data_IF_797008757472
#
_entry.id   IF_797008757472
#
_cell.length_a   1.000
_cell.length_b   1.000
_cell.length_c   1.000
_cell.angle_alpha   90.00
_cell.angle_beta   90.00
_cell.angle_gamma   90.00
#
_symmetry.space_group_name_H-M   'P 1'
#
loop_
_entity.id
_entity.type
_entity.pdbx_description
1 polymer ?
#
# COMPACT_ATOMS: atom_id res chain seq x y z
N UNK A 1 11.53 -21.66 -7.99
CA UNK A 1 10.38 -20.83 -8.31
C UNK A 1 9.09 -22.22 -7.77
N UNK A 2 9.42 -23.33 -7.09
CA UNK A 2 7.95 -24.20 -7.34
C UNK A 2 7.05 -23.39 -5.96
N UNK A 3 7.12 -23.01 -4.85
CA UNK A 3 6.04 -22.56 -3.95
C UNK A 3 5.06 -21.43 -4.02
N UNK A 4 5.90 -20.73 -4.88
CA UNK A 4 5.29 -19.24 -5.57
C UNK A 4 4.36 -19.50 -6.77
N UNK A 5 4.51 -20.32 -7.86
CA UNK A 5 4.05 -20.79 -8.72
C UNK A 5 2.44 -21.51 -8.84
N UNK A 6 2.31 -22.45 -7.61
CA UNK A 6 1.70 -23.53 -7.08
C UNK A 6 0.98 -22.92 -6.30
N UNK A 7 0.93 -21.94 -5.13
CA UNK A 7 0.05 -21.14 -4.21
C UNK A 7 -0.94 -19.73 -5.42
N UNK A 8 0.24 -19.35 -6.47
CA UNK A 8 -0.47 -18.27 -7.40
C UNK A 8 -0.43 -18.58 -8.78
N UNK A 9 -1.03 -19.41 -9.41
CA UNK A 9 -1.21 -20.37 -10.91
C UNK A 9 -1.27 -18.76 -11.46
N UNK A 10 -1.63 -17.50 -11.43
CA UNK A 10 -1.68 -17.01 -12.00
C UNK A 10 -0.67 -15.52 -12.28
N UNK A 11 0.69 -16.21 -11.78
CA UNK A 11 2.02 -15.12 -11.28
C UNK A 11 2.95 -15.49 -12.60
N UNK A 12 3.12 -14.04 -13.14
CA UNK A 12 3.94 -14.22 -14.34
C UNK A 12 4.73 -13.29 -13.88
N UNK A 13 6.07 -13.48 -14.12
CA UNK A 13 7.59 -13.36 -13.87
C UNK A 13 8.22 -12.74 -15.03
N UNK A 14 8.24 -11.39 -14.82
CA UNK A 14 8.93 -10.33 -15.98
C UNK A 14 10.48 -9.70 -15.59
N UNK A 15 11.57 -10.73 -16.17
CA UNK A 15 13.23 -9.91 -15.64
C UNK A 15 13.24 -8.69 -15.85
N UNK A 16 13.89 -7.96 -15.12
CA UNK A 16 14.64 -6.73 -15.25
C UNK A 16 16.10 -6.67 -15.13
N UNK A 17 16.51 -5.78 -15.94
CA UNK A 17 18.18 -5.08 -15.30
C UNK A 17 18.71 -5.04 -13.95
N UNK A 18 17.64 -3.96 -13.21
CA UNK A 18 17.94 -4.24 -11.68
C UNK A 18 16.51 -4.91 -10.91
N UNK A 19 15.88 -6.06 -10.89
CA UNK A 19 15.18 -6.39 -10.38
C UNK A 19 14.38 -8.01 -11.19
N UNK A 20 13.00 -8.21 -10.81
CA UNK A 20 12.20 -8.61 -11.09
C UNK A 20 10.88 -8.60 -11.03
N UNK A 21 9.88 -8.08 -11.88
CA UNK A 21 8.29 -7.59 -11.89
C UNK A 21 7.62 -9.03 -11.74
N UNK A 22 6.82 -8.81 -11.01
CA UNK A 22 5.57 -9.80 -10.56
C UNK A 22 4.22 -9.49 -10.96
N UNK A 23 3.76 -10.01 -12.02
CA UNK A 23 1.91 -9.71 -11.94
C UNK A 23 1.24 -10.86 -11.78
N UNK A 24 0.38 -10.62 -10.54
CA UNK A 24 -0.34 -11.52 -10.16
C UNK A 24 -1.66 -10.93 -10.04
N UNK A 25 -2.82 -12.22 -10.14
CA UNK A 25 -4.14 -12.01 -9.71
C UNK A 25 -4.63 -12.76 -8.21
N UNK A 26 -5.30 -12.12 -7.48
CA UNK A 26 -5.52 -12.82 -6.36
C UNK A 26 -7.10 -12.72 -6.24
N UNK A 27 -7.82 -13.86 -5.93
CA UNK A 27 -9.27 -14.14 -5.58
C UNK A 27 -9.79 -13.58 -4.22
N UNK A 28 -10.28 -12.20 -3.91
CA UNK A 28 -10.32 -12.02 -2.62
C UNK A 28 -11.65 -12.95 -1.93
N UNK A 29 -12.71 -13.02 -2.59
CA UNK A 29 -13.42 -13.38 -2.36
C UNK A 29 -14.20 -14.77 -3.12
N UNK A 30 -14.85 -15.86 -2.43
CA UNK A 30 -15.72 -16.55 -3.50
C UNK A 30 -16.82 -15.85 -3.90
N UNK A 31 -17.41 -15.95 -5.27
CA UNK A 31 -18.26 -15.19 -5.88
C UNK A 31 -18.24 -13.87 -5.99
N UNK A 32 -17.10 -13.14 -5.67
CA UNK A 32 -16.67 -11.76 -6.21
C UNK A 32 -16.46 -11.56 -7.77
N UNK A 33 -17.68 -10.56 -8.32
CA UNK A 33 -16.90 -10.98 -10.05
C UNK A 33 -15.88 -9.82 -10.29
N UNK A 34 -15.25 -9.12 -9.59
CA UNK A 34 -13.90 -8.90 -9.54
C UNK A 34 -12.57 -9.39 -8.35
N UNK A 35 -11.40 -9.29 -9.51
CA UNK A 35 -10.42 -10.16 -8.53
C UNK A 35 -9.30 -8.95 -7.90
N UNK A 36 -8.01 -9.31 -7.42
CA UNK A 36 -7.40 -8.13 -6.92
C UNK A 36 -6.14 -8.96 -7.97
N UNK A 37 -5.79 -7.48 -8.93
CA UNK A 37 -4.35 -8.13 -9.57
C UNK A 37 -3.13 -7.16 -9.08
N UNK A 38 -1.96 -7.54 -9.01
CA UNK A 38 -0.84 -6.89 -8.32
C UNK A 38 0.12 -6.72 -9.26
N UNK A 39 0.40 -5.65 -8.72
CA UNK A 39 2.08 -5.24 -9.97
C UNK A 39 3.03 -5.19 -9.12
N UNK A 40 4.23 -6.06 -9.01
CA UNK A 40 4.92 -6.06 -7.85
C UNK A 40 6.36 -6.07 -7.92
N UNK A 41 7.36 -4.96 -8.08
CA UNK A 41 8.43 -4.26 -8.31
C UNK A 41 9.46 -4.86 -7.29
N UNK A 42 10.51 -6.11 -7.46
CA UNK A 42 11.12 -6.36 -6.52
C UNK A 42 12.64 -5.92 -7.17
N UNK A 43 13.69 -5.31 -6.41
CA UNK A 43 14.76 -5.09 -6.64
C UNK A 43 15.77 -5.86 -6.10
N UNK A 44 16.74 -6.34 -7.09
CA UNK A 44 17.56 -6.84 -6.42
C UNK A 44 18.98 -6.55 -5.51
N UNK A 45 18.60 -4.49 -5.40
CA UNK A 45 19.87 -4.26 -4.54
C UNK A 45 18.84 -3.99 -3.36
N UNK A 46 19.32 -4.90 -2.02
CA UNK A 46 18.82 -4.58 -0.77
C UNK A 46 18.79 -3.14 -0.02
N UNK A 47 17.74 -3.55 0.91
CA UNK A 47 17.63 -2.05 1.34
C UNK A 47 16.79 -0.79 0.69
N UNK A 48 16.18 -1.57 -0.40
CA UNK A 48 15.08 -0.47 -1.10
C UNK A 48 13.68 -1.17 -0.90
N UNK A 49 13.96 -2.64 -0.89
CA UNK A 49 12.34 -3.38 -0.58
C UNK A 49 11.36 -3.68 -1.38
N UNK A 50 10.66 -4.21 -1.81
CA UNK A 50 9.45 -4.25 -2.56
C UNK A 50 8.29 -3.05 -3.10
N UNK A 51 7.99 -2.91 -3.90
CA UNK A 51 6.99 -1.68 -4.51
C UNK A 51 5.64 -2.75 -5.07
N UNK A 52 4.86 -2.65 -4.54
CA UNK A 52 3.64 -2.96 -4.99
C UNK A 52 2.46 -2.15 -5.21
N UNK A 53 1.45 -2.01 -6.59
CA UNK A 53 0.66 -1.64 -6.49
C UNK A 53 -0.71 -2.63 -6.82
N UNK A 54 -2.28 -2.24 -6.39
CA UNK A 54 -3.20 -3.54 -6.57
C UNK A 54 -4.56 -2.37 -6.95
N UNK A 55 -5.01 -3.25 -8.09
CA UNK A 55 -5.99 -2.85 -8.88
C UNK A 55 -7.02 -3.88 -9.22
N UNK A 56 -8.72 -3.58 -9.13
CA UNK A 56 -9.26 -3.99 -9.33
C UNK A 56 -9.90 -4.40 -10.61
N UNK A 57 -9.72 -5.48 -10.87
CA UNK A 57 -10.01 -6.49 -12.67
C UNK A 57 -11.31 -7.31 -12.38
N UNK A 58 -11.89 -6.84 -13.46
CA UNK A 58 -13.17 -7.75 -13.91
C UNK A 58 -13.31 -7.88 -15.17
N UNK A 59 -13.96 -9.02 -15.56
CA UNK A 59 -14.06 -9.14 -16.78
C UNK A 59 -14.96 -8.48 -17.55
N UNK A 60 -14.67 -7.94 -18.71
CA UNK A 60 -14.93 -6.60 -19.72
C UNK A 60 -15.01 -5.25 -18.96
N UNK A 61 -13.71 -5.11 -18.01
CA UNK A 61 -13.90 -3.91 -17.63
C UNK A 61 -12.33 -3.60 -17.54
N UNK A 62 -11.95 -2.34 -17.52
CA UNK A 62 -10.73 -1.55 -17.07
C UNK A 62 -10.11 -1.87 -15.78
N UNK A 63 -9.05 -2.23 -15.71
CA UNK A 63 -8.31 -2.09 -14.07
C UNK A 63 -8.34 -1.13 -13.73
N UNK A 64 -8.79 -1.00 -12.73
CA UNK A 64 -9.90 0.20 -11.50
C UNK A 64 -8.18 0.14 -10.55
N UNK A 65 -7.33 1.35 -9.75
CA UNK A 65 -6.43 1.12 -8.54
C UNK A 65 -7.66 1.31 -7.46
N UNK A 66 -7.42 0.34 -6.44
CA UNK A 66 -8.20 0.12 -5.53
C UNK A 66 -8.22 0.92 -4.72
N UNK A 67 -6.84 1.78 -4.48
CA UNK A 67 -7.30 3.50 -3.73
C UNK A 67 -6.22 3.94 -3.21
N UNK A 68 -6.03 4.69 -1.77
CA UNK A 68 -4.79 5.42 -1.36
C UNK A 68 -5.33 5.13 0.16
N UNK A 69 -5.62 4.29 0.60
CA UNK A 69 -6.04 3.84 2.18
C UNK A 69 -4.52 2.75 2.45
N UNK A 70 -3.70 3.23 3.18
CA UNK A 70 -2.75 1.97 3.56
C UNK A 70 -1.51 1.97 2.43
N UNK A 71 -1.91 2.96 1.77
CA UNK A 71 -0.87 3.41 0.57
C UNK A 71 0.24 4.04 0.78
N UNK A 72 1.64 3.71 0.38
CA UNK A 72 3.11 4.87 1.01
C UNK A 72 2.59 6.41 0.17
N UNK A 73 3.00 7.12 0.58
CA UNK A 73 2.90 8.52 -0.32
C UNK A 73 4.00 8.78 -1.55
N UNK A 74 4.23 9.85 -2.26
CA UNK A 74 4.65 10.06 -3.46
C UNK A 74 4.34 9.12 -4.59
N UNK A 75 4.09 7.64 -4.28
CA UNK A 75 3.57 6.75 -5.23
C UNK A 75 2.71 5.82 -5.21
N UNK A 76 1.97 5.87 -4.30
CA UNK A 76 0.47 5.01 -4.12
C UNK A 76 0.94 3.52 -4.09
N UNK A 77 1.88 3.12 -3.62
CA UNK A 77 1.99 1.75 -3.39
C UNK A 77 1.82 0.98 -2.23
N UNK A 78 1.78 0.05 -2.07
CA UNK A 78 1.19 -0.94 -0.77
C UNK A 78 2.08 -0.77 0.36
N UNK A 79 1.20 -0.39 1.27
CA UNK A 79 2.02 -0.50 2.66
C UNK A 79 1.35 -1.22 3.71
N UNK A 80 1.43 -2.62 3.05
CA UNK A 80 0.68 -3.81 3.87
C UNK A 80 1.30 -4.22 5.19
N UNK A 81 2.99 -3.83 5.76
CA UNK A 81 3.59 -4.37 6.76
C UNK A 81 4.77 -3.22 6.77
N UNK A 82 4.99 -3.01 8.31
CA UNK A 82 6.17 -2.39 8.99
C UNK A 82 7.21 -2.87 8.83
N UNK A 83 8.97 -3.01 8.41
CA UNK A 83 9.87 -3.02 8.79
C UNK A 83 10.65 -3.85 9.70
N UNK A 84 9.41 -3.43 10.75
CA UNK A 84 9.75 -3.95 12.69
C UNK A 84 8.53 -4.84 12.79
N UNK A 85 7.45 -4.92 11.70
CA UNK A 85 6.08 -5.57 12.88
C UNK A 85 6.12 -7.42 12.15
N UNK A 86 7.80 -8.26 11.78
CA UNK A 86 8.03 -9.03 11.76
C UNK A 86 7.17 -10.01 10.55
N UNK A 87 6.41 -9.62 9.43
CA UNK A 87 5.04 -9.94 9.21
C UNK A 87 6.00 -10.15 7.91
N UNK A 88 6.83 -9.84 7.42
CA UNK A 88 7.48 -9.60 6.29
C UNK A 88 8.93 -9.06 6.35
N UNK A 89 10.12 -10.18 5.74
CA UNK A 89 11.67 -9.18 5.65
C UNK A 89 11.75 -9.10 4.08
N UNK A 90 12.62 -8.52 3.82
CA UNK A 90 13.24 -8.46 2.63
C UNK A 90 14.46 -9.97 2.43
N UNK A 91 13.81 -11.00 1.29
CA UNK A 91 14.64 -11.54 0.52
C UNK A 91 13.72 -13.18 1.47
N UNK A 92 12.93 -12.34 2.25
CA UNK A 92 11.53 -13.65 2.84
C UNK A 92 11.21 -14.47 1.50
N UNK A 93 9.96 -15.08 1.70
CA UNK A 93 9.46 -15.88 0.78
C UNK A 93 8.61 -15.23 -0.34
N UNK A 94 8.35 -15.34 -1.62
CA UNK A 94 7.41 -14.67 -1.86
C UNK A 94 5.48 -14.81 -1.68
N UNK A 95 5.52 -15.95 -1.81
CA UNK A 95 4.00 -16.24 -1.26
C UNK A 95 3.18 -15.60 -0.28
N UNK A 96 4.05 -15.62 1.23
CA UNK A 96 4.10 -14.56 1.97
C UNK A 96 3.67 -13.03 1.92
N UNK A 97 4.42 -12.81 1.20
CA UNK A 97 4.70 -11.18 0.28
C UNK A 97 3.09 -11.03 -0.17
N UNK A 98 2.62 -11.88 -0.87
CA UNK A 98 1.58 -11.82 -1.89
C UNK A 98 0.30 -12.20 -0.69
N UNK A 99 0.77 -12.89 0.14
CA UNK A 99 -1.00 -12.95 1.07
C UNK A 99 -0.81 -11.78 2.00
N UNK A 100 0.08 -10.70 2.16
CA UNK A 100 -0.19 -9.61 3.05
C UNK A 100 -0.72 -8.20 1.78
N UNK A 101 -0.22 -8.82 0.60
CA UNK A 101 -1.32 -7.66 -0.56
C UNK A 101 -2.62 -8.36 -0.66
N UNK A 102 -3.14 -9.34 -0.74
CA UNK A 102 -4.27 -10.27 -0.47
C UNK A 102 -4.80 -9.84 0.45
N UNK A 103 -4.56 -9.79 1.76
CA UNK A 103 -4.93 -9.47 2.86
C UNK A 103 -5.49 -7.68 2.54
N UNK A 104 -4.31 -6.87 2.34
CA UNK A 104 -4.46 -5.54 2.20
C UNK A 104 -6.08 -5.02 1.04
N UNK A 105 -5.50 -6.14 0.06
CA UNK A 105 -6.89 -5.81 -0.58
C UNK A 105 -8.54 -6.89 -0.15
N UNK A 106 -8.17 -7.36 0.72
CA UNK A 106 -9.38 -7.89 1.66
C UNK A 106 -10.09 -7.02 2.40
N UNK A 107 -8.81 -5.94 3.32
CA UNK A 107 -9.39 -5.10 3.81
C UNK A 107 -9.56 -3.82 2.97
N UNK A 108 -8.88 -3.16 2.03
CA UNK A 108 -9.74 -2.30 0.62
C UNK A 108 -11.23 -2.93 1.30
N UNK A 109 -11.52 -4.00 0.36
CA UNK A 109 -12.75 -4.24 -0.10
C UNK A 109 -13.96 -4.34 0.95
N UNK A 110 -13.15 -4.64 2.97
CA UNK A 110 -14.67 -3.81 3.56
C UNK A 110 -14.54 -2.84 3.97
N UNK A 111 -13.49 -1.87 3.84
CA UNK A 111 -13.40 -0.17 3.65
C UNK A 111 -14.49 -0.12 2.64
N UNK A 112 -14.68 -0.07 1.39
CA UNK A 112 -15.62 0.19 0.62
C UNK A 112 -16.63 -0.13 1.08
N UNK A 113 -16.76 -1.19 1.41
CA UNK A 113 -17.91 -1.88 1.93
C UNK A 113 -18.90 -1.12 3.43
N UNK A 114 -18.19 -0.98 4.17
CA UNK A 114 -18.29 -0.87 5.63
C UNK A 114 -17.83 0.61 5.99
N UNK A 115 -17.42 1.36 5.09
CA UNK A 115 -16.54 2.75 5.35
C UNK A 115 -15.40 2.72 5.92
N UNK A 116 -15.00 1.72 6.78
CA UNK A 116 -13.71 1.70 8.10
C UNK A 116 -12.93 0.80 7.84
N UNK A 117 -12.02 0.67 8.35
CA UNK A 117 -10.52 0.15 7.99
C UNK A 117 -10.72 -0.88 9.37
N UNK A 118 -10.98 -2.21 8.56
CA UNK A 118 -10.95 -3.16 9.24
C UNK A 118 -9.00 -3.55 9.99
N UNK A 119 -8.52 -3.46 11.06
CA UNK A 119 -7.63 -3.95 11.50
C UNK A 119 -6.46 -2.70 12.16
N UNK A 120 -5.47 -3.21 12.24
CA UNK A 120 -4.34 -1.93 13.10
C UNK A 120 -4.13 -0.92 12.18
N UNK A 121 -3.61 0.23 12.68
CA UNK A 121 -3.27 1.55 11.45
C UNK A 121 -2.31 1.96 12.43
N UNK A 122 -0.64 2.41 11.45
CA UNK A 122 0.31 2.75 11.57
C UNK A 122 -0.10 4.37 11.03
N UNK A 123 -0.11 5.45 11.56
CA UNK A 123 -0.36 6.73 11.28
C UNK A 123 1.55 7.52 11.59
N UNK A 124 2.23 6.60 10.60
CA UNK A 124 3.57 7.03 10.60
C UNK A 124 4.41 7.01 11.89
N UNK A 125 4.12 5.64 12.38
CA UNK A 125 5.08 5.62 13.33
C UNK A 125 6.16 6.17 13.25
N UNK A 126 7.70 6.63 13.89
CA UNK A 126 8.77 6.97 13.80
C UNK A 126 8.65 7.96 13.35
N UNK A 127 7.77 9.06 12.59
CA UNK A 127 8.08 10.57 12.26
C UNK A 127 7.45 11.13 13.51
N UNK A 128 7.87 12.85 13.58
CA UNK A 128 7.88 13.55 14.27
C UNK A 128 6.06 13.43 14.73
N UNK A 129 5.96 14.20 16.01
CA UNK A 129 4.84 13.59 16.65
C UNK A 129 3.15 14.53 15.36
N UNK A 130 3.96 15.59 15.22
CA UNK A 130 2.71 16.38 14.63
C UNK A 130 2.18 15.93 13.59
N UNK A 131 3.07 15.18 12.53
CA UNK A 131 2.62 14.50 11.58
C UNK A 131 1.83 13.12 11.58
N UNK A 132 1.95 12.49 12.48
CA UNK A 132 1.86 11.46 13.43
C UNK A 132 -0.34 11.91 13.60
N UNK A 133 -0.38 12.74 14.04
CA UNK A 133 -1.64 13.39 14.80
C UNK A 133 -2.41 14.23 13.75
N UNK A 134 -1.55 14.72 12.77
CA UNK A 134 -2.54 15.04 11.79
C UNK A 134 -2.98 13.84 10.74
N UNK A 135 -2.43 12.53 10.79
CA UNK A 135 -2.85 11.92 9.88
C UNK A 135 -3.83 10.65 10.51
N UNK A 136 -3.29 10.69 12.19
CA UNK A 136 -4.80 10.16 12.87
C UNK A 136 -5.97 11.16 12.75
N UNK A 137 -5.86 12.21 12.80
CA UNK A 137 -7.23 13.24 12.57
C UNK A 137 -7.76 13.32 11.15
N UNK A 138 -7.23 12.91 9.95
CA UNK A 138 -7.31 12.94 8.82
C UNK A 138 -7.77 11.29 8.16
N UNK A 139 -6.96 10.12 8.89
CA UNK A 139 -7.57 8.90 8.09
C UNK A 139 -8.50 8.09 9.23
N UNK A 140 -8.17 8.11 10.40
CA UNK A 140 -8.42 7.37 11.54
C UNK A 140 -10.06 8.01 11.49
N UNK A 141 -11.01 6.60 11.60
CA UNK A 141 -12.44 6.97 12.23
C UNK A 141 -12.53 6.21 12.98
N UNK A 142 -13.62 7.05 14.12
CA UNK A 142 -13.48 6.84 15.74
C UNK A 142 -14.08 5.23 15.88
N UNK A 143 -14.04 4.53 15.55
CA UNK A 143 -14.78 3.52 15.26
C UNK A 143 -13.34 2.02 15.11
N UNK A 144 -12.28 2.84 14.73
CA UNK A 144 -11.07 2.23 14.23
C UNK A 144 -10.26 1.58 15.20
N UNK A 145 -9.57 1.15 14.73
CA UNK A 145 -8.24 0.55 15.98
C UNK A 145 -7.40 2.46 16.34
N UNK A 146 -6.75 2.12 16.80
CA UNK A 146 -6.07 3.65 17.00
C UNK A 146 -4.72 3.59 16.05
N UNK A 147 -4.48 4.71 15.35
CA UNK A 147 -3.43 4.43 14.42
C UNK A 147 -1.85 4.91 15.28
N UNK A 148 -1.79 5.14 16.74
CA UNK A 148 -0.83 4.86 17.33
C UNK A 148 -0.21 3.16 17.64
N UNK A 149 -1.02 2.34 17.30
CA UNK A 149 -0.55 1.04 17.24
C UNK A 149 -1.17 -0.15 18.25
N UNK A 150 -2.07 0.99 19.05
CA UNK A 150 -2.91 0.53 19.87
C UNK A 150 -4.10 -1.19 19.21
N UNK A 151 -3.36 -2.24 19.72
CA UNK A 151 -4.60 -3.48 19.55
C UNK A 151 -5.76 -3.61 20.03
N UNK A 152 -5.90 -2.74 21.10
CA UNK A 152 -7.70 -2.89 21.64
C UNK A 152 -8.19 -1.51 22.09
N UNK A 153 -7.67 -0.38 21.63
CA UNK A 153 -8.38 0.89 21.78
C UNK A 153 -8.60 1.42 20.47
N UNK A 154 -10.33 1.90 20.48
CA UNK A 154 -10.90 2.47 19.44
C UNK A 154 -9.93 3.90 19.07
N UNK A 155 -9.95 4.54 18.21
CA UNK A 155 -9.25 5.99 17.95
C UNK A 155 -9.98 7.03 18.99
N UNK A 156 -11.37 7.06 18.76
CA UNK A 156 -12.17 7.84 19.77
C UNK A 156 -11.91 8.49 21.05
N UNK A 157 -11.39 6.62 21.51
CA UNK A 157 -11.20 6.16 23.09
C UNK A 157 -9.30 6.59 23.00
N UNK A 158 -8.99 6.43 23.16
CA UNK A 158 -7.70 6.64 22.68
C UNK A 158 -6.83 7.99 22.36
N UNK A 159 -6.06 8.12 21.08
CA UNK A 159 -5.28 9.61 20.33
C UNK A 159 -6.69 10.92 20.45
N UNK A 160 -7.36 10.23 19.72
CA UNK A 160 -8.71 11.42 19.68
C UNK A 160 -8.58 12.73 20.55
N UNK A 161 -9.05 12.11 21.63
CA UNK A 161 -9.05 13.19 22.66
C UNK A 161 -8.20 14.09 23.37
N UNK A 162 -6.73 13.94 22.70
CA UNK A 162 -5.24 14.58 22.81
C UNK A 162 -4.71 15.05 21.26
N UNK A 163 -5.66 14.50 20.25
CA UNK A 163 -5.06 15.03 18.89
C UNK A 163 -5.82 16.44 18.59
N UNK A 164 -7.04 16.44 19.00
CA UNK A 164 -8.31 17.59 18.96
C UNK A 164 -7.74 18.59 19.46
N UNK A 165 -6.61 18.55 20.28
CA UNK A 165 -6.22 19.85 21.17
C UNK A 165 -4.95 20.42 20.47
N UNK A 166 -5.00 20.11 19.25
CA UNK A 166 -3.72 20.88 18.16
C UNK A 166 -3.98 21.52 17.11
N UNK A 167 -3.57 22.57 17.48
CA UNK A 167 -4.04 23.56 16.21
C UNK A 167 -3.71 23.16 14.54
N UNK A 168 -5.17 22.65 13.91
CA UNK A 168 -5.32 22.04 12.69
C UNK A 168 -4.28 22.78 11.29
N UNK A 169 -4.32 23.78 12.05
CA UNK A 169 -3.80 24.50 10.68
C UNK A 169 -2.30 24.50 10.05
N UNK A 170 -1.66 24.53 11.72
CA UNK A 170 -0.50 24.04 11.81
C UNK A 170 0.15 22.68 11.18
N UNK A 171 -0.97 21.74 12.07
CA UNK A 171 -0.42 20.62 11.53
C UNK A 171 -0.81 20.62 10.09
N UNK A 172 -1.37 20.83 9.42
CA UNK A 172 -1.52 20.98 8.04
C UNK A 172 -0.56 21.28 7.71
N UNK A 173 -0.13 22.05 7.86
CA UNK A 173 1.30 22.98 7.20
C UNK A 173 2.85 22.24 7.60
N UNK A 174 2.88 21.76 8.66
CA UNK A 174 3.96 20.84 8.66
C UNK A 174 3.82 19.62 8.17
N UNK A 175 2.55 19.08 7.99
CA UNK A 175 2.24 17.79 6.99
C UNK A 175 2.92 18.22 5.68
N UNK A 176 2.41 19.24 5.02
CA UNK A 176 3.01 19.62 3.77
C UNK A 176 3.98 19.94 3.42
N UNK A 177 4.73 20.49 4.69
CA UNK A 177 6.20 20.52 4.09
C UNK A 177 6.79 19.43 4.18
N UNK A 178 6.61 18.42 5.08
CA UNK A 178 7.36 17.10 5.44
C UNK A 178 6.87 16.18 4.28
N UNK A 179 5.72 16.22 3.86
CA UNK A 179 5.31 15.29 2.48
C UNK A 179 4.83 16.02 1.52
N UNK A 180 5.83 16.14 0.35
CA UNK A 180 5.26 16.55 -0.81
C UNK A 180 3.61 16.35 -1.02
N UNK A 181 3.03 17.01 -1.67
CA UNK A 181 1.57 16.00 -2.45
C UNK A 181 0.64 16.23 -1.28
N UNK A 182 1.10 15.95 0.26
CA UNK A 182 0.40 15.30 1.03
C UNK A 182 -0.62 14.19 0.83
N UNK A 183 -1.75 13.98 1.39
CA UNK A 183 -2.53 13.09 0.80
C UNK A 183 -2.78 12.27 -0.12
N UNK A 184 -2.61 13.46 -1.28
CA UNK A 184 -3.28 13.49 -3.19
C UNK A 184 -1.99 12.80 -3.48
N UNK A 185 -0.88 12.71 -2.88
CA UNK A 185 0.50 12.11 -3.44
C UNK A 185 0.37 10.87 -3.78
N UNK A 186 -0.14 9.86 -2.74
CA UNK A 186 -0.73 8.50 -2.87
C UNK A 186 -1.44 7.96 -4.29
N UNK A 187 -1.29 8.09 -5.29
CA UNK A 187 -1.39 7.32 -6.67
C UNK A 187 -0.14 6.60 -7.46
N UNK A 188 -0.62 5.31 -7.78
CA UNK A 188 0.36 4.93 -8.84
C UNK A 188 1.32 5.90 -9.91
N UNK A 189 2.68 6.38 -9.69
CA UNK A 189 3.01 6.27 -11.11
C UNK A 189 2.25 6.51 -12.42
N UNK A 190 2.34 7.53 -13.07
CA UNK A 190 1.67 6.94 -14.50
C UNK A 190 2.28 5.76 -15.37
N UNK A 191 3.30 5.82 -15.34
CA UNK A 191 3.95 4.21 -16.23
C UNK A 191 3.33 3.31 -15.31
N UNK A 192 3.08 2.84 -14.35
CA UNK A 192 2.44 1.81 -13.64
C UNK A 192 1.00 1.80 -14.40
N UNK A 193 -0.17 2.77 -14.68
CA UNK A 193 -1.09 3.04 -15.35
C UNK A 193 -1.15 2.69 -16.10
N UNK A 194 -0.32 3.08 -17.02
CA UNK A 194 -0.06 3.06 -18.43
C UNK A 194 0.08 1.26 -18.90
N UNK A 195 1.02 0.90 -18.58
CA UNK A 195 1.41 -0.50 -18.10
C UNK A 195 -0.24 -1.33 -17.53
N UNK A 196 -0.48 -1.31 -16.70
CA UNK A 196 -1.67 -2.51 -16.18
C UNK A 196 -2.97 -1.63 -17.40
N UNK A 197 -3.41 -0.61 -17.95
CA UNK A 197 -4.06 -0.02 -18.66
C UNK A 197 -3.65 -0.61 -20.49
N UNK A 198 -2.20 -1.45 -20.69
CA UNK A 198 -2.27 -2.10 -22.03
C UNK A 198 -1.61 -1.03 -22.56
N UNK A 199 -1.62 0.40 -22.29
CA UNK A 199 -1.08 1.65 -22.97
C UNK A 199 0.16 1.84 -23.18
N UNK A 200 1.08 1.22 -22.74
CA UNK A 200 2.67 0.85 -22.61
C UNK A 200 3.66 -0.19 -22.59
N UNK A 201 4.80 -0.28 -22.87
CA UNK A 201 4.95 -1.54 -21.69
C UNK A 201 5.59 -1.35 -19.88
N UNK A 202 6.10 -2.78 -19.75
CA UNK A 202 6.25 -2.48 -18.39
C UNK A 202 6.99 -1.50 -17.86
N UNK A 203 7.05 -0.37 -17.15
CA UNK A 203 8.65 0.22 -16.52
C UNK A 203 9.46 -0.30 -16.17
N UNK A 204 10.76 0.27 -16.24
CA UNK A 204 12.22 -0.42 -15.73
C UNK A 204 11.82 0.22 -14.14
N UNK A 205 12.90 -0.98 -13.54
CA UNK A 205 13.06 -0.69 -12.42
C UNK A 205 13.08 0.27 -11.42
N UNK A 206 13.94 0.97 -12.23
CA UNK A 206 14.53 2.59 -11.92
C UNK A 206 13.40 3.59 -11.97
N UNK A 207 12.23 3.64 -12.86
CA UNK A 207 11.27 4.44 -12.72
C UNK A 207 10.53 4.55 -11.89
N UNK A 208 10.40 3.27 -10.80
CA UNK A 208 9.53 3.41 -10.15
C UNK A 208 9.98 3.07 -8.36
N UNK A 209 11.88 3.19 -8.65
CA UNK A 209 12.58 3.22 -7.29
C UNK A 209 13.30 4.82 -7.49
N UNK A 210 12.99 5.69 -6.88
CA UNK A 210 13.25 6.63 -7.10
C UNK A 210 14.69 6.91 -6.29
N UNK A 211 15.49 5.52 -5.35
CA UNK A 211 16.41 5.77 -5.12
C UNK A 211 17.65 4.44 -6.55
N UNK A 212 17.39 4.19 -7.15
CA UNK A 212 17.57 3.39 -8.27
C UNK A 212 18.15 4.50 -9.39
N UNK A 213 19.11 5.11 -9.45
CA UNK A 213 19.84 5.72 -10.23
C UNK A 213 19.40 5.50 -12.01
N UNK A 214 18.99 6.33 -12.86
CA UNK A 214 18.04 6.03 -14.26
C UNK A 214 19.54 6.10 -14.97
N UNK A 215 19.72 4.51 -15.56
CA UNK A 215 20.46 4.02 -16.68
C UNK A 215 20.47 4.90 -17.69
#
# INVERSE_FOLDING_TARGET
>A
MSGAGEAYPTLAVYPDKDGLWLLVKSSILTGLTREATFLVALPYRSGIGPRAWGFWTATDSRPKWIGPRHTNFQDGSICAFAPDDGAWTEGGDLPTLLDLYTVWAARQLFFEVFGFWPGKQYALIGSPLALQVHYRLSECKDNELCGCGSETLRYADCCKPRDSKWNRLQLIKEFMRAIPGGFASRRPPARVLDFIDGRAPLPSMADVHLLLPAS
#
